data_IF_134663026096
#
_entry.id   IF_134663026096
#
_cell.length_a   1.000
_cell.length_b   1.000
_cell.length_c   1.000
_cell.angle_alpha   90.00
_cell.angle_beta   90.00
_cell.angle_gamma   90.00
#
_symmetry.space_group_name_H-M   'P 1'
#
loop_
_entity.id
_entity.type
_entity.pdbx_description
1 polymer ?
#
# COMPACT_ATOMS: atom_id res chain seq x y z
N UNK A 1 19.30 -36.73 -27.83
CA UNK A 1 18.56 -34.88 -27.45
C UNK A 1 16.84 -35.79 -26.65
N UNK A 2 17.12 -36.21 -25.97
CA UNK A 2 15.99 -37.14 -25.27
C UNK A 2 14.57 -36.26 -24.72
N UNK A 3 13.69 -36.83 -24.84
CA UNK A 3 12.63 -36.68 -24.60
C UNK A 3 12.30 -36.21 -23.28
N UNK A 4 13.03 -36.17 -22.62
CA UNK A 4 13.30 -35.17 -21.05
C UNK A 4 13.60 -33.69 -21.29
N UNK A 5 13.87 -33.16 -22.32
CA UNK A 5 14.27 -32.08 -23.22
C UNK A 5 13.16 -31.14 -23.37
N UNK A 6 12.01 -31.70 -24.06
CA UNK A 6 10.46 -31.65 -24.23
C UNK A 6 9.77 -31.75 -23.15
N UNK A 7 9.49 -32.25 -21.96
CA UNK A 7 8.97 -32.55 -21.07
C UNK A 7 9.31 -31.03 -20.17
N UNK A 8 10.18 -30.79 -19.92
CA UNK A 8 11.11 -30.12 -18.81
C UNK A 8 10.44 -28.54 -19.90
N UNK A 9 10.55 -28.49 -20.96
CA UNK A 9 9.89 -27.25 -21.61
C UNK A 9 8.62 -26.72 -21.25
N UNK A 10 7.74 -27.82 -21.60
CA UNK A 10 6.59 -27.18 -21.04
C UNK A 10 6.51 -27.00 -20.00
N UNK A 11 6.43 -27.98 -18.77
CA UNK A 11 6.76 -27.98 -17.87
C UNK A 11 6.99 -25.96 -17.16
N UNK A 12 8.09 -26.02 -17.80
CA UNK A 12 8.79 -24.60 -17.53
C UNK A 12 7.55 -23.28 -17.91
N UNK A 13 7.49 -23.05 -18.91
CA UNK A 13 6.62 -23.01 -19.91
C UNK A 13 5.29 -22.84 -19.00
N UNK A 14 4.32 -23.78 -18.78
CA UNK A 14 3.64 -24.46 -17.41
C UNK A 14 3.15 -23.42 -16.48
N UNK A 15 4.71 -23.36 -15.50
CA UNK A 15 5.05 -22.66 -14.60
C UNK A 15 5.02 -20.72 -14.89
N UNK A 16 5.69 -20.54 -15.63
CA UNK A 16 5.34 -19.42 -16.67
C UNK A 16 3.84 -18.45 -16.29
N UNK A 17 3.56 -19.17 -16.92
CA UNK A 17 1.81 -18.68 -17.38
C UNK A 17 1.30 -18.79 -16.00
N UNK A 18 1.47 -19.94 -15.24
CA UNK A 18 0.96 -19.84 -13.94
C UNK A 18 1.59 -18.85 -13.23
N UNK A 19 2.47 -17.97 -12.59
CA UNK A 19 3.49 -17.49 -11.86
C UNK A 19 2.65 -15.99 -12.69
N UNK A 20 2.45 -15.87 -14.03
CA UNK A 20 2.07 -14.68 -14.48
C UNK A 20 0.53 -14.26 -14.41
N UNK A 21 -0.06 -15.40 -14.01
CA UNK A 21 -1.68 -14.86 -13.94
C UNK A 21 -1.51 -14.85 -12.63
N UNK A 22 -1.25 -15.52 -11.24
CA UNK A 22 -1.54 -15.11 -9.88
C UNK A 22 -0.12 -13.57 -9.49
N UNK A 23 0.45 -13.66 -10.62
CA UNK A 23 1.36 -12.40 -10.06
C UNK A 23 0.95 -11.29 -10.87
N UNK A 24 -0.13 -11.45 -11.81
CA UNK A 24 -0.84 -9.95 -12.36
C UNK A 24 -2.20 -9.72 -11.52
N UNK A 25 -2.81 -11.18 -11.00
CA UNK A 25 -3.97 -11.26 -9.48
C UNK A 25 -3.82 -10.39 -8.72
N UNK A 26 -2.11 -10.77 -7.72
CA UNK A 26 -2.03 -9.94 -6.48
C UNK A 26 -1.83 -8.70 -7.28
N UNK A 27 -1.08 -8.36 -8.01
CA UNK A 27 -1.12 -6.61 -9.06
C UNK A 27 -2.36 -5.89 -9.06
N UNK A 28 -2.86 -6.74 -9.50
CA UNK A 28 -4.80 -5.89 -9.10
C UNK A 28 -5.41 -5.75 -7.82
N UNK A 29 -5.35 -6.64 -6.86
CA UNK A 29 -5.89 -6.60 -5.68
C UNK A 29 -5.42 -5.51 -4.77
N UNK A 30 -3.48 -5.89 -5.05
CA UNK A 30 -3.03 -4.79 -4.36
C UNK A 30 -3.08 -3.09 -4.76
N UNK A 31 -3.33 -2.92 -6.06
CA UNK A 31 -3.51 -1.95 -6.35
C UNK A 31 -4.89 -1.31 -6.19
N UNK A 32 -5.81 -2.23 -6.12
CA UNK A 32 -7.32 -1.96 -5.72
C UNK A 32 -7.25 -1.68 -4.76
N UNK A 33 -6.69 -2.39 -3.52
CA UNK A 33 -6.51 -2.04 -2.23
C UNK A 33 -5.91 -0.62 -1.95
N UNK A 34 -4.90 -0.32 -2.67
CA UNK A 34 -4.11 1.13 -2.70
C UNK A 34 -5.08 1.92 -3.00
N UNK A 35 -5.74 1.81 -3.86
CA UNK A 35 -6.78 2.80 -4.81
C UNK A 35 -7.71 3.55 -3.56
N UNK A 36 -8.12 2.06 -2.59
CA UNK A 36 -9.51 2.32 -2.01
C UNK A 36 -9.34 3.16 -0.17
N UNK A 37 -7.89 2.72 -0.31
CA UNK A 37 -6.90 3.23 1.42
C UNK A 37 -6.54 5.00 0.61
N UNK A 38 -6.44 4.91 -0.51
CA UNK A 38 -5.70 6.28 -0.96
C UNK A 38 -6.88 7.66 -1.11
N UNK A 39 -8.08 6.67 -1.75
CA UNK A 39 -9.27 7.73 -1.56
C UNK A 39 -10.04 8.11 -0.62
N UNK A 40 -9.91 7.17 0.53
CA UNK A 40 -10.44 6.95 1.98
C UNK A 40 -9.57 8.32 2.75
N UNK A 41 -8.24 8.18 2.24
CA UNK A 41 -7.32 9.03 3.18
C UNK A 41 -7.51 10.37 2.14
N UNK A 42 -7.64 10.68 1.12
CA UNK A 42 -7.67 11.70 0.67
C UNK A 42 -8.95 12.91 0.68
N UNK A 43 -10.44 11.88 0.57
CA UNK A 43 -11.58 12.37 1.53
C UNK A 43 -11.68 12.86 2.71
N UNK A 44 -10.55 12.30 3.77
CA UNK A 44 -10.79 13.09 5.18
C UNK A 44 -9.39 13.66 5.09
N UNK A 45 -8.57 13.89 4.30
CA UNK A 45 -7.26 15.00 4.51
C UNK A 45 -6.96 16.11 4.82
N UNK A 46 -8.34 17.03 4.99
CA UNK A 46 -8.55 18.06 5.74
C UNK A 46 -9.03 18.01 7.30
N UNK A 47 -9.91 16.60 7.50
CA UNK A 47 -10.51 17.04 8.46
C UNK A 47 -9.64 17.60 9.71
N UNK A 48 -8.78 17.14 10.00
CA UNK A 48 -7.33 17.04 10.86
C UNK A 48 -6.61 18.61 11.32
N UNK A 49 -6.51 18.75 9.95
CA UNK A 49 -6.45 20.62 10.26
C UNK A 49 -7.40 21.14 10.30
N UNK A 50 -8.47 21.25 10.22
CA UNK A 50 -10.09 21.74 10.52
C UNK A 50 -10.28 21.72 11.66
N UNK A 51 -9.72 20.46 12.15
CA UNK A 51 -10.07 19.86 13.46
C UNK A 51 -8.89 20.46 14.59
N UNK A 52 -7.65 20.63 14.22
CA UNK A 52 -6.67 21.56 15.20
C UNK A 52 -6.77 23.17 14.90
N UNK A 53 -7.46 23.49 14.21
CA UNK A 53 -7.71 25.08 13.90
C UNK A 53 -9.30 25.11 14.82
N UNK A 54 -10.23 24.91 15.04
CA UNK A 54 -11.13 25.01 16.06
C UNK A 54 -10.41 24.43 17.53
N UNK A 55 -9.77 23.49 17.50
CA UNK A 55 -9.27 23.60 18.93
C UNK A 55 -8.11 24.25 19.32
N UNK A 56 -7.31 25.55 18.91
CA UNK A 56 -7.17 26.76 18.73
C UNK A 56 -7.87 27.64 19.05
N UNK A 57 -9.22 27.78 18.19
CA UNK A 57 -9.97 28.71 18.80
C UNK A 57 -10.84 28.21 20.26
N UNK A 58 -10.96 26.99 20.66
CA UNK A 58 -11.14 26.65 21.43
C UNK A 58 -10.42 26.56 22.69
N UNK A 59 -9.39 26.18 23.00
CA UNK A 59 -8.61 26.27 23.93
C UNK A 59 -7.90 27.78 24.26
N UNK A 60 -8.36 28.94 23.82
CA UNK A 60 -8.38 30.31 24.54
C UNK A 60 -9.55 30.01 25.64
N UNK A 61 -10.21 29.71 24.96
CA UNK A 61 -12.18 29.85 26.36
C UNK A 61 -11.95 28.89 27.44
N UNK A 62 -11.06 28.04 27.07
CA UNK A 62 -11.07 26.70 28.29
C UNK A 62 -10.50 27.29 29.30
N UNK A 63 -10.32 26.36 30.41
CA UNK A 63 -9.14 26.09 32.00
C UNK A 63 -8.23 25.41 31.46
N UNK A 64 -7.21 25.78 31.89
CA UNK A 64 -5.46 25.11 31.73
C UNK A 64 -6.17 23.64 31.80
N UNK A 65 -6.62 22.92 32.58
CA UNK A 65 -6.67 21.68 33.15
C UNK A 65 -7.71 21.15 31.29
N UNK A 66 -8.30 21.46 31.09
CA UNK A 66 -9.19 21.12 29.87
C UNK A 66 -8.76 21.30 28.58
N UNK A 67 -7.87 22.14 28.53
CA UNK A 67 -6.92 22.97 27.30
C UNK A 67 -5.87 21.45 26.80
N UNK A 68 -5.21 21.24 28.51
CA UNK A 68 -4.16 20.38 28.45
C UNK A 68 -4.67 18.87 28.11
N UNK A 69 -6.17 18.67 28.26
CA UNK A 69 -6.44 17.59 27.89
C UNK A 69 -6.90 17.35 26.00
N UNK A 70 -7.39 18.80 25.83
CA UNK A 70 -7.84 18.59 24.66
C UNK A 70 -6.75 18.83 23.66
N UNK A 71 -5.38 19.47 24.18
CA UNK A 71 -3.81 19.57 23.40
C UNK A 71 -3.57 18.17 22.92
N UNK A 72 -3.39 17.01 24.57
CA UNK A 72 -2.97 15.93 24.53
C UNK A 72 -3.94 15.06 23.31
N UNK A 73 -5.13 15.37 23.47
CA UNK A 73 -5.99 14.71 21.76
C UNK A 73 -5.92 14.59 20.83
N UNK A 74 -5.10 16.02 20.59
CA UNK A 74 -5.25 16.57 19.47
C UNK A 74 -3.88 15.96 19.02
N UNK A 75 -2.85 15.72 19.87
CA UNK A 75 -2.12 15.25 19.27
C UNK A 75 -1.90 13.93 19.09
N UNK A 76 -2.90 12.74 19.83
CA UNK A 76 -2.93 11.73 19.55
C UNK A 76 -3.48 11.18 18.51
N UNK A 77 -4.92 12.27 17.87
CA UNK A 77 -5.55 12.10 16.91
C UNK A 77 -4.49 12.64 15.43
N UNK A 78 -3.36 13.64 15.68
CA UNK A 78 -2.57 13.80 14.42
C UNK A 78 -1.13 12.69 13.99
N UNK A 79 -0.94 12.23 15.04
CA UNK A 79 -0.33 10.45 15.66
C UNK A 79 -1.43 9.87 14.32
N UNK A 80 -2.36 9.71 14.27
CA UNK A 80 -3.60 8.17 14.10
C UNK A 80 -3.41 8.81 12.36
N UNK A 81 -3.75 9.81 12.07
CA UNK A 81 -3.61 10.59 10.81
C UNK A 81 -2.27 10.36 10.17
N UNK A 82 -1.32 10.39 10.79
CA UNK A 82 0.13 10.43 10.15
C UNK A 82 0.73 8.82 9.98
N UNK A 83 -0.22 7.79 11.01
CA UNK A 83 -0.05 5.78 10.68
C UNK A 83 -0.76 6.15 9.54
N UNK A 84 -1.86 6.44 9.29
CA UNK A 84 -2.99 6.36 8.14
C UNK A 84 -2.11 6.87 6.58
N UNK A 85 -1.56 8.27 6.94
CA UNK A 85 -0.55 8.60 5.63
C UNK A 85 0.70 7.64 5.18
N UNK A 86 1.24 6.96 6.35
CA UNK A 86 2.35 6.12 6.16
C UNK A 86 1.79 4.61 5.83
N UNK A 87 0.33 4.18 5.84
CA UNK A 87 -0.25 3.30 5.39
C UNK A 87 -0.48 3.18 3.96
N UNK A 88 -1.18 4.30 3.24
CA UNK A 88 -0.95 4.63 1.94
C UNK A 88 0.52 4.49 1.74
N UNK A 89 1.35 5.17 2.34
CA UNK A 89 2.61 5.35 1.25
C UNK A 89 3.43 3.71 1.12
N UNK A 90 3.64 3.24 1.95
CA UNK A 90 3.49 1.65 2.42
C UNK A 90 2.57 0.61 1.55
N UNK A 91 1.42 0.82 1.04
CA UNK A 91 0.49 0.26 0.27
C UNK A 91 1.14 0.53 -1.46
N UNK A 92 1.65 2.16 -1.58
CA UNK A 92 2.00 2.23 -2.58
C UNK A 92 3.16 1.21 -3.43
N UNK A 93 4.38 1.64 -2.48
CA UNK A 93 5.26 0.96 -2.67
C UNK A 93 5.37 -0.60 -2.35
N UNK A 94 4.47 -1.06 -2.03
CA UNK A 94 3.77 -2.67 -2.25
C UNK A 94 3.50 -2.72 -3.71
N UNK A 95 2.76 -1.76 -4.24
CA UNK A 95 2.33 -1.91 -5.40
C UNK A 95 3.43 -1.83 -6.43
N UNK A 96 4.29 -0.53 -6.29
CA UNK A 96 5.77 -0.95 -7.62
C UNK A 96 6.23 -2.33 -7.01
N UNK A 97 7.04 -2.78 -5.97
CA UNK A 97 7.66 -4.03 -5.45
C UNK A 97 6.88 -4.99 -6.21
N UNK A 98 5.57 -5.50 -6.08
CA UNK A 98 5.01 -6.10 -6.57
C UNK A 98 5.27 -6.64 -7.89
N UNK A 99 5.01 -4.98 -8.51
CA UNK A 99 5.14 -5.35 -10.35
C UNK A 99 7.12 -5.29 -10.54
N UNK A 100 7.39 -4.76 -9.63
CA UNK A 100 9.01 -5.07 -10.32
C UNK A 100 9.20 -6.22 -10.00
N UNK A 101 9.11 -6.89 -9.19
CA UNK A 101 9.24 -8.93 -8.81
C UNK A 101 8.80 -9.51 -9.75
N UNK A 102 7.75 -9.44 -10.32
CA UNK A 102 7.09 -9.83 -11.57
C UNK A 102 7.55 -9.52 -12.52
N UNK A 103 8.36 -8.66 -12.99
CA UNK A 103 8.96 -8.54 -14.22
C UNK A 103 10.39 -9.15 -14.16
N UNK A 104 10.86 -9.23 -12.93
CA UNK A 104 12.11 -10.01 -13.00
C UNK A 104 11.98 -11.30 -12.85
N UNK A 105 10.85 -12.22 -12.04
CA UNK A 105 10.45 -13.65 -11.98
C UNK A 105 10.38 -14.05 -13.47
N UNK A 106 9.67 -13.32 -14.19
CA UNK A 106 9.31 -13.69 -15.71
C UNK A 106 10.58 -13.63 -16.68
N UNK A 107 11.40 -12.52 -16.68
CA UNK A 107 12.73 -12.46 -16.75
C UNK A 107 13.17 -14.16 -16.74
N UNK A 108 13.54 -14.11 -15.69
CA UNK A 108 14.33 -15.32 -14.90
C UNK A 108 13.53 -17.08 -16.11
N UNK A 109 12.24 -16.49 -15.56
CA UNK A 109 11.96 -17.94 -16.96
C UNK A 109 12.10 -18.17 -17.85
N UNK A 110 12.28 -16.86 -18.65
CA UNK A 110 12.76 -16.28 -19.95
C UNK A 110 14.17 -17.21 -19.96
N UNK A 111 14.98 -16.85 -19.08
CA UNK A 111 16.15 -17.37 -19.65
C UNK A 111 16.65 -19.34 -19.16
N UNK A 112 15.32 -19.63 -18.46
CA UNK A 112 15.68 -20.80 -18.36
C UNK A 112 14.49 -21.57 -19.74
N UNK A 113 14.57 -21.15 -21.04
CA UNK A 113 13.47 -21.57 -21.81
C UNK A 113 14.34 -21.65 -23.03
N UNK A 114 15.20 -20.90 -22.93
CA UNK A 114 16.52 -20.63 -24.20
C UNK A 114 17.71 -22.02 -23.58
#
# INVERSE_FOLDING_TARGET
MGLFGNNVKKIIKEFRMKSEYYSNDLSKEIKESFEDLKSDYDENSNVLPEFMDFVNELKQKLDSTDAKKLETFSSRLSKINRSAKKGVEAMRELSVNQRKLTAETLREYEEFEY
#
